data_IF_067543680430
#
_entry.id   IF_067543680430
#
_cell.length_a   1.000
_cell.length_b   1.000
_cell.length_c   1.000
_cell.angle_alpha   90.00
_cell.angle_beta   90.00
_cell.angle_gamma   90.00
#
_symmetry.space_group_name_H-M   'P 1'
#
loop_
_entity.id
_entity.type
_entity.pdbx_description
1 polymer ?
2 polymer ?
3 polymer ?
4 polymer ?
5 non-polymer ?
6 non-polymer ?
7 water ?
#
loop_
_entity_poly.entity_id
_entity_poly.type
_entity_poly.pdbx_seq_one_letter_code
_entity_poly.pdbx_strand_id
2 'polyribonucleotide' '(GTP)GCCGUGUGCCUUGCGCCGGGAAACCACGCAAGGGAUGGUGUCAAAUUCGGCGAAACCUAAGCGCCCGCCCGGGCGUAUGGCAACGCCGAGCCAAGCUUCGCAGCCAUUGCACUCCGGCUGCGAUGAAGGUGUAGAGACUAGACGGCACCCACCUAAGGCAAACGCUAUGGUGAAGGCAUAGUCCAGGGAGUGGCG(A23)' ?
3 'polydeoxyribonucleotide/polyribonucleotide hybrid' 'AAGCCACACAGACC(DA)(DG)(DA)CGGCC' ?
4 'polydeoxyribonucleotide/polyribonucleotide hybrid' 'CA(DT)' ?
#
# COMPACT_ATOMS: atom_id res chain seq x y z
N UNK A 1 7.55 -13.40 -3.83
CA UNK A 1 8.19 -12.37 -4.65
C UNK A 1 7.16 -11.43 -5.28
N UNK A 2 6.20 -12.00 -6.01
CA UNK A 2 5.12 -11.22 -6.62
C UNK A 2 3.83 -12.05 -6.69
N UNK A 3 2.70 -11.36 -6.54
CA UNK A 3 1.39 -12.00 -6.62
C UNK A 3 0.67 -11.66 -7.94
N UNK A 4 -0.66 -11.63 -7.91
CA UNK A 4 -1.46 -11.49 -9.13
C UNK A 4 -2.15 -10.13 -9.20
N UNK A 5 -2.15 -9.49 -10.39
CA UNK A 5 -2.65 -8.14 -10.66
C UNK A 5 -3.89 -7.72 -9.84
N UNK A 6 -3.78 -6.59 -9.16
CA UNK A 6 -4.86 -6.02 -8.34
C UNK A 6 -4.62 -4.53 -8.08
N UNK A 7 -5.71 -3.79 -7.91
CA UNK A 7 -5.66 -2.36 -7.60
C UNK A 7 -5.00 -2.11 -6.24
N UNK A 8 -5.35 -2.95 -5.26
CA UNK A 8 -4.80 -2.85 -3.91
C UNK A 8 -3.48 -3.63 -3.80
N UNK A 9 -2.54 -3.08 -3.04
CA UNK A 9 -1.25 -3.74 -2.81
C UNK A 9 -0.99 -4.01 -1.32
N UNK A 10 -0.57 -5.23 -1.04
CA UNK A 10 -0.27 -5.66 0.33
C UNK A 10 1.17 -5.31 0.69
N UNK A 11 1.33 -4.46 1.70
CA UNK A 11 2.65 -4.01 2.15
C UNK A 11 2.88 -4.46 3.59
N UNK A 12 4.06 -5.02 3.86
CA UNK A 12 4.45 -5.43 5.21
C UNK A 12 5.94 -5.19 5.49
N UNK A 13 6.37 -5.53 6.71
CA UNK A 13 7.71 -5.24 7.22
C UNK A 13 8.04 -3.75 7.19
N UNK A 14 7.53 -3.03 8.19
CA UNK A 14 7.68 -1.59 8.28
C UNK A 14 7.98 -1.16 9.70
N UNK A 15 8.23 0.13 9.89
CA UNK A 15 8.43 0.71 11.22
C UNK A 15 7.10 0.74 11.97
N UNK A 16 7.05 0.01 13.08
CA UNK A 16 5.81 -0.18 13.83
C UNK A 16 5.66 0.81 14.99
N UNK A 17 5.98 2.08 14.73
CA UNK A 17 5.92 3.13 15.76
C UNK A 17 5.09 4.34 15.35
N UNK A 18 5.08 4.64 14.05
CA UNK A 18 4.37 5.81 13.51
C UNK A 18 2.86 5.65 13.64
N UNK A 19 2.20 6.68 14.18
CA UNK A 19 0.76 6.66 14.46
C UNK A 19 -0.10 6.60 13.19
N UNK A 20 -1.37 6.22 13.36
CA UNK A 20 -2.32 6.05 12.26
C UNK A 20 -2.54 7.34 11.48
N UNK A 21 -2.75 8.45 12.19
CA UNK A 21 -2.97 9.75 11.57
C UNK A 21 -1.70 10.32 10.93
N UNK A 22 -0.54 9.79 11.33
CA UNK A 22 0.75 10.23 10.82
C UNK A 22 1.21 9.39 9.62
N UNK A 23 1.00 8.07 9.69
CA UNK A 23 1.44 7.15 8.64
C UNK A 23 0.63 7.27 7.36
N UNK A 24 -0.63 7.69 7.49
CA UNK A 24 -1.50 7.95 6.34
C UNK A 24 -1.00 9.13 5.51
N UNK A 25 -0.42 10.12 6.19
CA UNK A 25 0.15 11.29 5.54
C UNK A 25 1.60 11.06 5.11
N UNK A 26 2.19 9.98 5.64
CA UNK A 26 3.56 9.60 5.31
C UNK A 26 3.64 8.77 4.03
N UNK A 27 2.48 8.36 3.52
CA UNK A 27 2.40 7.55 2.30
C UNK A 27 1.71 8.29 1.16
N UNK A 28 1.09 9.42 1.49
CA UNK A 28 0.27 10.19 0.54
C UNK A 28 1.10 10.87 -0.55
N UNK A 29 2.10 11.65 -0.14
CA UNK A 29 2.90 12.46 -1.07
C UNK A 29 3.93 11.65 -1.85
N UNK A 30 4.52 10.64 -1.20
CA UNK A 30 5.55 9.81 -1.80
C UNK A 30 4.99 8.90 -2.89
N UNK A 31 3.81 8.32 -2.63
CA UNK A 31 3.17 7.40 -3.57
C UNK A 31 1.99 8.06 -4.29
N UNK A 32 2.26 9.20 -4.93
CA UNK A 32 1.24 9.96 -5.65
C UNK A 32 1.55 10.12 -7.14
N UNK A 33 2.83 10.13 -7.48
CA UNK A 33 3.29 10.36 -8.85
C UNK A 33 3.12 9.15 -9.78
N UNK A 34 2.33 8.17 -9.33
CA UNK A 34 2.03 6.97 -10.12
C UNK A 34 0.65 7.08 -10.77
N UNK A 35 -0.24 7.81 -10.13
CA UNK A 35 -1.61 8.00 -10.64
C UNK A 35 -2.55 8.45 -9.53
N UNK A 36 -3.85 8.29 -9.77
CA UNK A 36 -4.86 8.63 -8.78
C UNK A 36 -4.92 7.58 -7.67
N UNK A 37 -4.97 8.05 -6.43
CA UNK A 37 -5.02 7.17 -5.26
C UNK A 37 -6.44 7.16 -4.69
N UNK A 38 -6.91 5.99 -4.29
CA UNK A 38 -8.26 5.84 -3.74
C UNK A 38 -8.30 6.02 -2.22
N UNK A 39 -7.82 5.03 -1.47
CA UNK A 39 -7.81 5.06 -0.01
C UNK A 39 -6.70 4.20 0.60
N UNK A 40 -6.15 4.66 1.72
CA UNK A 40 -5.09 3.94 2.43
C UNK A 40 -5.58 3.49 3.81
N UNK A 41 -5.48 2.19 4.07
CA UNK A 41 -5.93 1.60 5.33
C UNK A 41 -4.75 1.19 6.22
N UNK A 42 -4.72 1.70 7.44
CA UNK A 42 -3.69 1.39 8.42
C UNK A 42 -4.32 0.95 9.74
N UNK A 43 -3.83 -0.17 10.28
CA UNK A 43 -4.30 -0.67 11.58
C UNK A 43 -3.12 -1.03 12.47
N UNK A 44 -3.21 -0.60 13.73
CA UNK A 44 -2.15 -0.81 14.71
C UNK A 44 -2.33 -2.12 15.50
N UNK A 45 -3.39 -2.84 15.19
CA UNK A 45 -3.72 -4.11 15.85
C UNK A 45 -2.65 -5.17 15.63
N UNK A 46 -2.57 -6.14 16.54
CA UNK A 46 -1.54 -7.18 16.53
C UNK A 46 -1.48 -7.96 15.22
N UNK A 47 -2.63 -8.18 14.61
CA UNK A 47 -2.72 -8.89 13.32
C UNK A 47 -2.26 -8.02 12.16
N UNK A 48 -2.51 -6.71 12.26
CA UNK A 48 -2.32 -5.80 11.13
C UNK A 48 -1.19 -4.77 11.30
N UNK A 49 -0.44 -4.86 12.41
CA UNK A 49 0.67 -3.93 12.65
C UNK A 49 1.84 -4.14 11.70
N UNK A 50 2.41 -3.03 11.23
CA UNK A 50 3.49 -3.07 10.25
C UNK A 50 3.00 -3.45 8.85
N UNK A 51 1.69 -3.37 8.66
CA UNK A 51 1.06 -3.74 7.40
C UNK A 51 0.11 -2.65 6.93
N UNK A 52 0.10 -2.39 5.63
CA UNK A 52 -0.73 -1.33 5.05
C UNK A 52 -1.22 -1.67 3.64
N UNK A 53 -2.45 -1.24 3.34
CA UNK A 53 -3.04 -1.43 2.01
C UNK A 53 -3.14 -0.10 1.27
N UNK A 54 -2.72 -0.09 0.02
CA UNK A 54 -2.76 1.11 -0.83
C UNK A 54 -3.48 0.79 -2.15
N UNK A 55 -4.52 1.56 -2.46
CA UNK A 55 -5.33 1.32 -3.65
C UNK A 55 -5.22 2.47 -4.67
N UNK A 56 -4.97 2.11 -5.92
CA UNK A 56 -4.88 3.08 -7.02
C UNK A 56 -6.12 3.03 -7.92
N UNK A 57 -6.21 4.01 -8.83
CA UNK A 57 -7.32 4.10 -9.78
C UNK A 57 -7.28 2.97 -10.81
N UNK A 58 -6.09 2.73 -11.38
CA UNK A 58 -5.92 1.71 -12.41
C UNK A 58 -4.74 0.79 -12.12
N UNK A 59 -4.65 -0.29 -12.88
CA UNK A 59 -3.58 -1.30 -12.72
C UNK A 59 -2.21 -0.70 -13.06
N UNK A 60 -2.18 0.16 -14.08
CA UNK A 60 -0.95 0.83 -14.53
C UNK A 60 -0.34 1.70 -13.42
N UNK A 61 -1.19 2.32 -12.62
CA UNK A 61 -0.76 3.12 -11.48
C UNK A 61 -0.27 2.24 -10.34
N UNK A 62 -0.82 1.04 -10.24
CA UNK A 62 -0.45 0.07 -9.20
C UNK A 62 0.83 -0.69 -9.56
N UNK A 63 1.01 -0.98 -10.85
CA UNK A 63 2.19 -1.68 -11.34
C UNK A 63 3.43 -0.78 -11.32
N UNK A 64 3.23 0.50 -11.58
CA UNK A 64 4.31 1.49 -11.53
C UNK A 64 4.85 1.67 -10.12
N UNK A 65 3.96 1.62 -9.13
CA UNK A 65 4.33 1.69 -7.72
C UNK A 65 5.06 0.44 -7.26
N UNK A 66 4.73 -0.69 -7.90
CA UNK A 66 5.33 -1.98 -7.59
C UNK A 66 6.80 -2.06 -8.03
N UNK A 67 7.14 -1.33 -9.09
CA UNK A 67 8.48 -1.42 -9.69
C UNK A 67 9.40 -0.24 -9.36
N UNK A 68 8.87 0.97 -9.42
CA UNK A 68 9.66 2.18 -9.19
C UNK A 68 10.08 2.33 -7.72
N UNK A 69 9.13 2.13 -6.80
CA UNK A 69 9.39 2.25 -5.37
C UNK A 69 9.50 0.89 -4.68
N UNK A 70 10.05 -0.09 -5.40
CA UNK A 70 10.24 -1.45 -4.89
C UNK A 70 11.34 -1.50 -3.82
N UNK A 71 10.97 -1.97 -2.63
CA UNK A 71 11.91 -2.16 -1.54
C UNK A 71 12.53 -0.89 -0.99
N UNK A 72 11.73 0.18 -0.96
CA UNK A 72 12.17 1.48 -0.47
C UNK A 72 12.36 1.46 1.05
N UNK A 73 13.53 1.94 1.53
CA UNK A 73 13.78 2.05 2.98
C UNK A 73 12.85 3.07 3.62
N UNK A 74 11.68 2.60 4.05
CA UNK A 74 10.66 3.45 4.66
C UNK A 74 10.83 3.48 6.18
N UNK A 75 11.26 4.63 6.69
CA UNK A 75 11.61 4.81 8.11
C UNK A 75 12.64 3.78 8.59
N UNK A 76 13.82 3.82 7.97
CA UNK A 76 14.96 2.96 8.30
C UNK A 76 14.71 1.45 8.08
N UNK A 77 13.60 1.13 7.41
CA UNK A 77 13.24 -0.26 7.13
C UNK A 77 12.72 -0.43 5.70
N UNK A 78 13.34 -1.35 4.93
CA UNK A 78 12.86 -1.69 3.59
C UNK A 78 11.49 -2.37 3.65
N UNK A 79 10.68 -2.16 2.61
CA UNK A 79 9.30 -2.65 2.59
C UNK A 79 9.05 -3.75 1.56
N UNK A 80 8.32 -4.78 1.98
CA UNK A 80 7.93 -5.87 1.10
C UNK A 80 6.61 -5.52 0.39
N UNK A 81 6.62 -5.58 -0.94
CA UNK A 81 5.45 -5.18 -1.72
C UNK A 81 4.90 -6.34 -2.56
N UNK A 82 3.63 -6.64 -2.34
CA UNK A 82 2.89 -7.64 -3.12
C UNK A 82 1.52 -7.06 -3.48
N UNK A 83 0.90 -7.59 -4.51
CA UNK A 83 -0.50 -7.25 -4.83
C UNK A 83 -1.41 -7.94 -3.81
N UNK A 84 -2.57 -7.33 -3.55
CA UNK A 84 -3.56 -7.93 -2.66
C UNK A 84 -4.30 -9.05 -3.38
N UNK A 85 -4.14 -10.27 -2.87
CA UNK A 85 -4.77 -11.45 -3.46
C UNK A 85 -6.29 -11.40 -3.36
N UNK A 86 -6.79 -10.86 -2.25
CA UNK A 86 -8.22 -10.66 -2.04
C UNK A 86 -8.60 -9.23 -2.40
N UNK A 87 -9.65 -9.09 -3.20
CA UNK A 87 -10.17 -7.78 -3.59
C UNK A 87 -10.83 -7.06 -2.42
N UNK A 88 -10.66 -5.75 -2.37
CA UNK A 88 -11.21 -4.92 -1.30
C UNK A 88 -12.72 -4.71 -1.46
N UNK A 89 -13.37 -4.31 -0.37
CA UNK A 89 -14.81 -4.06 -0.36
C UNK A 89 -15.17 -2.76 -1.11
N UNK A 90 -14.17 -1.92 -1.34
CA UNK A 90 -14.33 -0.64 -2.04
C UNK A 90 -14.51 -0.85 -3.54
N UNK A 91 -13.71 -1.76 -4.10
CA UNK A 91 -13.70 -2.04 -5.55
C UNK A 91 -14.98 -2.76 -6.00
N UNK A 92 -15.45 -3.70 -5.17
CA UNK A 92 -16.64 -4.50 -5.47
C UNK A 92 -17.91 -3.66 -5.63
N UNK A 93 -17.96 -2.52 -4.93
CA UNK A 93 -19.11 -1.62 -5.00
C UNK A 93 -19.14 -0.82 -6.31
N UNK A 94 -17.98 -0.66 -6.92
CA UNK A 94 -17.85 0.09 -8.18
C UNK A 94 -18.02 -0.81 -9.41
N UNK A 95 -17.66 -2.09 -9.27
CA UNK A 95 -17.79 -3.06 -10.35
C UNK A 95 -19.21 -3.64 -10.42
#
# INVERSE_FOLDING_TARGET
PETRPNHTIYINNLNEKIKKDELKKSLHAIFSRFGQILDILVSRSLKMRGQAFVIFKEVSSATNALRSMQGFPFYDKPMRIQYAKTDSDIIAKMK
#
